data_IF_190519848849
#
_entry.id   IF_190519848849
#
_cell.length_a   1.000
_cell.length_b   1.000
_cell.length_c   1.000
_cell.angle_alpha   90.00
_cell.angle_beta   90.00
_cell.angle_gamma   90.00
#
_symmetry.space_group_name_H-M   'P 1'
#
loop_
_entity.id
_entity.type
_entity.pdbx_description
1 polymer ?
#
# COMPACT_ATOMS: atom_id res chain seq x y z
N UNK A 1 -9.82 10.09 -19.66
CA UNK A 1 -8.76 9.85 -19.76
C UNK A 1 -8.83 7.73 -19.20
N UNK A 2 -8.79 7.48 -19.83
CA UNK A 2 -8.67 5.55 -19.83
C UNK A 2 -8.70 4.76 -20.74
N UNK A 3 -9.04 5.68 -22.01
CA UNK A 3 -9.22 4.47 -23.41
C UNK A 3 -8.13 4.27 -24.08
N UNK A 4 -7.12 4.47 -23.82
CA UNK A 4 -5.41 3.98 -24.34
C UNK A 4 -5.17 2.60 -23.35
N UNK A 5 -5.96 2.66 -21.78
CA UNK A 5 -5.17 1.67 -21.02
C UNK A 5 -6.06 0.95 -21.11
N UNK A 6 -7.55 0.87 -21.23
CA UNK A 6 -8.52 -0.15 -21.60
C UNK A 6 -8.21 -0.93 -22.99
N UNK A 7 -7.42 -0.18 -24.47
CA UNK A 7 -7.02 -0.54 -25.24
C UNK A 7 -6.01 -1.50 -25.41
N UNK A 8 -4.60 -1.65 -24.29
CA UNK A 8 -3.38 -1.68 -23.96
C UNK A 8 -4.17 -3.50 -23.54
N UNK A 9 -4.78 -3.01 -22.51
CA UNK A 9 -5.38 -4.07 -21.20
C UNK A 9 -6.53 -5.24 -22.11
N UNK A 10 -7.36 -4.55 -23.25
CA UNK A 10 -8.25 -5.46 -24.20
C UNK A 10 -9.44 -5.95 -23.25
N UNK A 11 -9.84 -7.30 -23.30
CA UNK A 11 -10.49 -8.49 -22.37
C UNK A 11 -9.98 -8.62 -20.92
N UNK A 12 -8.63 -8.24 -20.55
CA UNK A 12 -8.37 -8.31 -19.18
C UNK A 12 -8.49 -7.09 -18.63
N UNK A 13 -9.06 -6.01 -18.95
CA UNK A 13 -9.16 -4.53 -18.03
C UNK A 13 -9.97 -4.61 -17.04
N UNK A 14 -11.19 -5.46 -16.86
CA UNK A 14 -11.44 -5.93 -15.39
C UNK A 14 -10.95 -6.87 -14.69
N UNK A 15 -9.87 -7.58 -14.99
CA UNK A 15 -9.34 -8.56 -14.19
C UNK A 15 -7.85 -7.27 -13.59
N UNK A 16 -7.14 -6.49 -14.53
CA UNK A 16 -6.52 -5.61 -13.72
C UNK A 16 -7.08 -4.93 -12.94
N UNK A 17 -8.35 -3.97 -13.46
CA UNK A 17 -8.44 -3.63 -12.05
C UNK A 17 -9.00 -4.34 -11.12
N UNK A 18 -9.45 -5.71 -10.88
CA UNK A 18 -9.61 -6.18 -9.61
C UNK A 18 -8.11 -6.51 -8.91
N UNK A 19 -7.13 -6.36 -9.73
CA UNK A 19 -6.01 -6.99 -9.17
C UNK A 19 -5.29 -5.25 -8.29
N UNK A 20 -5.62 -4.56 -9.19
CA UNK A 20 -5.62 -3.47 -8.45
C UNK A 20 -5.71 -2.92 -7.20
N UNK A 21 -7.10 -2.80 -7.39
CA UNK A 21 -8.06 -2.73 -6.02
C UNK A 21 -7.54 -3.70 -4.98
N UNK A 22 -7.13 -4.95 -5.16
CA UNK A 22 -6.95 -5.86 -3.73
C UNK A 22 -5.47 -5.21 -3.23
N UNK A 23 -4.45 -5.37 -4.81
CA UNK A 23 -2.87 -4.61 -3.90
C UNK A 23 -3.28 -3.05 -3.43
N UNK A 24 -4.20 -2.62 -3.85
CA UNK A 24 -4.26 -1.10 -3.14
C UNK A 24 -4.75 -1.49 -1.53
N UNK A 25 -5.91 -2.09 -1.32
CA UNK A 25 -6.20 -2.67 -0.29
C UNK A 25 -5.06 -3.37 0.57
N UNK A 26 -4.38 -4.10 -0.09
CA UNK A 26 -2.88 -5.03 1.08
C UNK A 26 -1.90 -3.91 1.67
N UNK A 27 -1.37 -2.91 0.39
CA UNK A 27 -0.71 -1.88 0.56
C UNK A 27 -1.28 -0.85 1.99
N UNK A 28 -2.74 -0.44 1.86
CA UNK A 28 -3.18 0.19 3.20
C UNK A 28 -3.69 -0.93 4.56
N UNK A 29 -3.16 -2.12 3.71
CA UNK A 29 -3.47 -3.58 5.29
C UNK A 29 -1.52 -2.93 5.64
N UNK A 30 -0.79 -3.14 4.82
CA UNK A 30 0.56 -3.11 5.52
C UNK A 30 0.45 -1.89 6.39
N UNK A 31 0.23 -0.75 6.06
CA UNK A 31 0.27 0.82 6.22
C UNK A 31 0.00 0.51 7.91
N UNK A 32 -1.17 0.21 8.28
CA UNK A 32 -2.07 -0.17 9.38
C UNK A 32 -1.09 -1.00 10.41
N UNK A 33 -0.48 -2.27 10.01
CA UNK A 33 0.31 -3.09 10.36
C UNK A 33 1.29 -2.40 10.94
N UNK A 34 1.94 -1.72 10.47
CA UNK A 34 3.41 -1.12 10.27
C UNK A 34 3.30 0.43 11.43
N UNK A 35 2.08 0.98 11.36
CA UNK A 35 1.95 1.55 12.20
C UNK A 35 1.42 1.48 13.89
N UNK A 36 0.20 0.52 13.75
CA UNK A 36 0.07 0.22 15.48
C UNK A 36 0.69 -0.81 15.52
N UNK A 37 2.05 -1.09 14.83
CA UNK A 37 3.34 -2.11 15.40
C UNK A 37 4.53 -1.24 16.54
N UNK A 38 4.25 -0.15 15.82
CA UNK A 38 4.95 1.00 16.50
C UNK A 38 4.72 1.54 17.86
N UNK A 39 3.14 1.53 18.01
CA UNK A 39 2.40 2.07 18.64
C UNK A 39 2.49 0.51 20.18
N UNK A 40 2.76 -0.18 19.75
CA UNK A 40 2.81 -1.64 20.73
C UNK A 40 3.68 -1.97 20.96
N UNK A 41 5.51 -1.50 20.22
CA UNK A 41 6.24 -1.97 20.61
C UNK A 41 7.11 -1.92 21.29
N UNK A 42 7.30 -2.85 22.73
CA UNK A 42 8.04 -2.99 24.10
C UNK A 42 9.68 -3.07 23.60
N UNK A 43 10.63 -2.89 25.14
CA UNK A 43 11.95 -3.05 24.83
C UNK A 43 12.67 -1.95 24.88
N UNK A 44 14.05 -2.44 25.33
CA UNK A 44 15.16 -1.53 25.55
C UNK A 44 15.87 -0.45 24.21
N UNK A 45 15.30 -1.20 22.92
CA UNK A 45 16.02 -0.98 21.56
C UNK A 45 14.42 -0.24 20.87
N UNK A 46 13.24 -0.09 21.73
CA UNK A 46 12.14 0.29 20.71
C UNK A 46 11.90 1.56 19.91
N UNK A 47 12.69 2.86 20.52
CA UNK A 47 13.12 3.89 19.74
C UNK A 47 13.02 3.43 18.23
N UNK A 48 14.52 2.79 18.61
CA UNK A 48 15.16 2.30 16.72
C UNK A 48 14.22 1.39 15.94
N UNK A 49 12.99 0.61 16.38
CA UNK A 49 12.24 -0.14 15.67
C UNK A 49 11.37 0.69 15.77
N UNK A 50 10.17 2.05 16.64
CA UNK A 50 9.07 2.72 16.29
C UNK A 50 9.95 3.73 15.17
N UNK A 51 10.63 3.91 15.17
CA UNK A 51 10.83 4.99 13.79
C UNK A 51 11.37 4.04 12.19
N UNK A 52 12.22 2.84 12.46
CA UNK A 52 11.99 2.39 11.30
C UNK A 52 10.43 1.78 10.68
N UNK A 53 9.87 1.32 11.53
CA UNK A 53 8.50 0.91 11.85
C UNK A 53 7.56 2.17 11.05
N UNK A 54 7.62 3.38 11.39
CA UNK A 54 7.20 4.33 11.06
C UNK A 54 7.60 4.53 9.60
N UNK A 55 8.78 4.71 9.29
CA UNK A 55 9.53 4.71 7.70
C UNK A 55 8.43 4.10 7.10
N UNK A 56 8.81 2.51 7.10
CA UNK A 56 7.64 1.88 6.23
C UNK A 56 6.23 1.96 5.79
N UNK A 57 5.97 2.97 7.23
CA UNK A 57 4.62 2.93 7.57
C UNK A 57 4.22 4.23 6.39
N UNK A 58 4.85 4.97 6.18
CA UNK A 58 5.07 6.20 5.15
C UNK A 58 5.03 5.95 3.44
N UNK A 59 6.27 4.54 3.86
CA UNK A 59 6.54 4.30 2.25
C UNK A 59 5.39 3.10 1.64
N UNK A 60 4.24 2.62 2.55
CA UNK A 60 3.11 2.01 1.90
C UNK A 60 2.04 3.09 1.64
N UNK A 61 1.82 4.43 2.35
CA UNK A 61 1.12 5.16 1.92
C UNK A 61 1.73 5.76 0.63
N UNK A 62 2.49 5.76 0.91
CA UNK A 62 2.90 6.51 -1.16
C UNK A 62 2.82 4.89 -1.94
N UNK A 63 3.23 4.13 -1.98
CA UNK A 63 2.94 2.79 -2.22
C UNK A 63 1.67 2.52 -2.63
N UNK A 64 0.46 2.56 -2.28
CA UNK A 64 -1.11 2.69 -2.16
C UNK A 64 -1.58 4.32 -3.21
N UNK A 65 -0.94 5.02 -2.78
CA UNK A 65 -1.52 5.87 -3.42
C UNK A 65 -1.05 5.70 -5.32
N UNK A 66 0.20 5.14 -5.55
CA UNK A 66 0.15 5.18 -7.02
C UNK A 66 -0.91 3.90 -7.63
N UNK A 67 -1.39 2.94 -6.47
CA UNK A 67 -2.07 2.18 -7.62
C UNK A 67 -3.70 2.54 -7.63
N UNK A 68 -4.03 3.88 -6.53
CA UNK A 68 -5.43 4.52 -6.96
C UNK A 68 -5.88 4.89 -8.26
N UNK A 69 -7.08 3.54 -8.60
CA UNK A 69 -7.65 4.16 -10.23
C UNK A 69 -8.63 5.54 -9.57
N UNK A 70 -8.06 6.30 -10.49
CA UNK A 70 -8.85 7.86 -10.40
C UNK A 70 -9.59 7.80 -12.15
#
# INVERSE_FOLDING_TARGET
>A
MGTRGREIVGKHADRVIELLNKAFADEWLAYYQYWIGAKVVPGPMKDAVIAELMQHAAEEVVRSRQLQIR
#
